data_IF_809414228322
#
_entry.id   IF_809414228322
#
_cell.length_a   1.000
_cell.length_b   1.000
_cell.length_c   1.000
_cell.angle_alpha   90.00
_cell.angle_beta   90.00
_cell.angle_gamma   90.00
#
_symmetry.space_group_name_H-M   'P 1'
#
loop_
_entity.id
_entity.type
_entity.pdbx_description
1 polymer ?
#
# COMPACT_ATOMS: atom_id res chain seq x y z
N UNK A 1 -16.67 -9.18 18.78
CA UNK A 1 -16.67 -8.20 17.52
C UNK A 1 -17.56 -8.61 16.67
N UNK A 2 -17.50 -7.79 15.85
CA UNK A 2 -18.85 -8.06 14.88
C UNK A 2 -18.03 -7.39 13.98
N UNK A 3 -18.71 -8.89 12.64
CA UNK A 3 -17.73 -8.16 11.24
C UNK A 3 -18.90 -7.67 10.70
N UNK A 4 -18.75 -6.67 10.59
CA UNK A 4 -20.17 -6.14 9.47
C UNK A 4 -20.39 -6.15 8.24
N UNK A 5 -21.22 -6.48 7.73
CA UNK A 5 -20.93 -6.89 6.26
C UNK A 5 -20.48 -5.45 5.41
N UNK A 6 -21.11 -4.32 5.64
CA UNK A 6 -20.58 -3.19 5.11
C UNK A 6 -19.54 -2.73 5.85
N UNK A 7 -18.72 -3.34 6.67
CA UNK A 7 -17.64 -2.90 7.25
C UNK A 7 -16.29 -3.39 7.10
N UNK A 8 -15.32 -2.94 6.20
CA UNK A 8 -14.07 -3.83 5.80
C UNK A 8 -13.39 -3.23 7.37
N UNK A 9 -12.50 -3.67 7.47
CA UNK A 9 -11.38 -3.55 8.54
C UNK A 9 -10.63 -2.42 7.80
N UNK A 10 -10.02 -1.85 8.47
CA UNK A 10 -9.07 -0.62 8.09
C UNK A 10 -7.83 -1.12 7.19
N UNK A 11 -7.45 -2.80 7.19
CA UNK A 11 -6.70 -3.27 6.54
C UNK A 11 -6.91 -3.10 5.07
N UNK A 12 -8.05 -3.84 5.02
CA UNK A 12 -8.80 -3.99 3.99
C UNK A 12 -9.22 -2.27 3.03
N UNK A 13 -9.30 -1.64 3.48
CA UNK A 13 -10.14 -0.44 2.96
C UNK A 13 -8.23 0.09 2.30
N UNK A 14 -6.96 0.18 3.63
CA UNK A 14 -6.10 0.42 2.98
C UNK A 14 -5.53 -0.28 1.38
N UNK A 15 -5.72 -1.90 1.72
CA UNK A 15 -5.62 -2.45 0.61
C UNK A 15 -6.08 -1.75 -0.76
N UNK A 16 -7.12 -1.84 -0.31
CA UNK A 16 -8.12 -0.99 -1.91
C UNK A 16 -7.70 0.10 -2.41
N UNK A 17 -7.37 1.01 -1.45
CA UNK A 17 -7.06 2.62 -1.60
C UNK A 17 -5.78 2.49 -2.44
N UNK A 18 -4.61 1.13 -2.42
CA UNK A 18 -3.63 0.92 -3.25
C UNK A 18 -3.75 0.48 -4.86
N UNK A 19 -5.05 0.38 -4.90
CA UNK A 19 -5.79 -0.45 -6.42
C UNK A 19 -5.05 0.52 -7.54
N UNK A 20 -5.16 1.84 -7.11
CA UNK A 20 -4.65 2.83 -8.03
C UNK A 20 -3.58 2.47 -8.62
N UNK A 21 -2.69 2.25 -7.90
CA UNK A 21 -1.01 1.65 -8.02
C UNK A 21 -0.97 0.63 -8.88
N UNK A 22 -1.61 -0.43 -8.45
CA UNK A 22 -1.73 -1.63 -9.01
C UNK A 22 -2.21 -1.50 -10.14
N UNK A 23 -3.06 -0.85 -10.42
CA UNK A 23 -4.07 -0.38 -12.12
C UNK A 23 -2.68 0.17 -12.71
N UNK A 24 -1.96 0.98 -12.38
CA UNK A 24 -1.50 1.27 -13.37
C UNK A 24 -0.30 0.45 -13.68
N UNK A 25 0.50 -0.47 -12.58
CA UNK A 25 1.24 -1.68 -13.14
C UNK A 25 0.90 -2.25 -14.28
N UNK A 26 -0.86 -2.95 -13.62
CA UNK A 26 -1.71 -4.03 -14.23
C UNK A 26 -1.38 -3.13 -16.36
N UNK A 27 -1.57 -2.19 -16.51
CA UNK A 27 -1.75 -1.20 -17.71
C UNK A 27 -0.68 -1.82 -18.69
N UNK A 28 0.23 -1.53 -18.33
CA UNK A 28 1.96 -1.90 -19.19
C UNK A 28 2.72 -2.01 -18.09
N UNK A 29 2.58 -3.59 -17.92
CA UNK A 29 3.69 -3.87 -17.39
C UNK A 29 4.99 -3.85 -17.03
N UNK A 30 5.43 -4.25 -18.49
CA UNK A 30 6.71 -4.20 -19.28
C UNK A 30 7.65 -2.74 -19.27
N UNK A 31 6.71 -1.81 -19.02
CA UNK A 31 6.93 0.08 -18.96
C UNK A 31 7.19 -0.04 -17.24
N UNK A 32 6.29 -0.53 -16.53
CA UNK A 32 5.95 -0.05 -15.08
C UNK A 32 7.38 -1.24 -14.38
N UNK A 33 7.67 -2.38 -15.19
CA UNK A 33 8.80 -3.21 -14.35
C UNK A 33 9.80 -2.05 -14.51
N UNK A 34 10.31 -1.30 -16.55
CA UNK A 34 11.84 -0.41 -16.11
C UNK A 34 11.61 0.19 -15.46
N UNK A 35 10.32 1.48 -15.15
CA UNK A 35 10.15 2.36 -14.35
C UNK A 35 10.64 1.85 -12.93
N UNK A 36 10.56 1.05 -12.42
CA UNK A 36 10.00 0.90 -11.11
C UNK A 36 11.51 0.33 -10.85
N UNK A 37 12.19 -0.34 -11.87
CA UNK A 37 13.80 -0.65 -11.53
C UNK A 37 14.29 0.68 -11.84
N UNK A 38 14.35 1.45 -12.38
CA UNK A 38 15.13 2.78 -12.96
C UNK A 38 15.01 3.47 -11.36
N UNK A 39 13.92 4.01 -10.83
CA UNK A 39 12.99 4.12 -9.26
C UNK A 39 14.26 3.76 -8.40
N UNK A 40 14.22 2.52 -8.01
CA UNK A 40 14.75 1.87 -7.24
C UNK A 40 16.52 2.08 -7.35
N UNK A 41 16.56 1.77 -8.13
CA UNK A 41 18.14 1.64 -8.70
C UNK A 41 18.80 3.02 -8.70
N UNK A 42 18.08 4.17 -8.26
CA UNK A 42 18.67 5.70 -8.86
C UNK A 42 18.42 6.15 -7.75
N UNK A 43 19.34 6.57 -6.53
CA UNK A 43 19.24 7.07 -5.73
C UNK A 43 18.13 8.27 -5.10
N UNK A 44 18.44 9.04 -6.07
CA UNK A 44 17.94 10.51 -6.30
C UNK A 44 16.59 10.62 -6.62
N UNK A 45 15.90 9.47 -7.37
CA UNK A 45 14.71 9.26 -7.79
C UNK A 45 13.95 8.19 -6.62
N UNK A 46 14.72 7.30 -5.95
CA UNK A 46 14.25 6.92 -4.79
C UNK A 46 13.93 7.61 -3.84
N UNK A 47 14.44 8.61 -3.58
CA UNK A 47 14.71 9.67 -2.60
C UNK A 47 13.22 10.08 -2.73
N UNK A 48 12.92 11.22 -3.86
CA UNK A 48 11.49 11.25 -4.05
C UNK A 48 10.42 10.70 -4.13
N UNK A 49 10.54 9.23 -4.75
CA UNK A 49 9.41 8.40 -4.32
C UNK A 49 8.97 8.11 -2.89
N UNK A 50 9.97 7.97 -1.88
CA UNK A 50 9.61 7.95 -0.67
C UNK A 50 9.13 9.39 -0.33
N UNK A 51 9.76 10.19 -0.58
CA UNK A 51 9.32 11.94 -0.32
C UNK A 51 7.23 12.10 -0.40
N UNK A 52 7.65 11.47 -1.84
CA UNK A 52 6.25 11.50 -2.54
C UNK A 52 5.19 10.51 -1.41
N UNK A 53 5.49 9.04 -1.34
CA UNK A 53 4.52 8.99 -0.57
C UNK A 53 4.47 9.00 1.11
N UNK A 54 5.50 9.51 1.16
CA UNK A 54 5.04 10.33 2.93
C UNK A 54 4.23 11.28 2.62
N UNK A 55 4.03 12.04 1.65
CA UNK A 55 2.77 12.93 1.56
C UNK A 55 1.06 12.36 1.66
N UNK A 56 1.71 10.51 0.90
CA UNK A 56 0.38 10.19 0.54
C UNK A 56 -0.05 9.46 2.04
N UNK A 57 0.52 9.34 3.01
CA UNK A 57 0.39 8.85 4.50
C UNK A 57 -0.44 9.67 5.39
N UNK A 58 -0.50 11.24 4.99
CA UNK A 58 -1.43 11.89 6.39
C UNK A 58 -2.79 11.32 5.51
N UNK A 59 -2.68 11.15 4.16
CA UNK A 59 -3.99 11.40 3.41
C UNK A 59 -5.01 10.05 3.24
N UNK A 60 -3.72 8.87 3.40
CA UNK A 60 -4.28 7.71 3.89
C UNK A 60 -5.03 7.68 5.21
N UNK A 61 -4.52 8.65 6.04
CA UNK A 61 -4.29 8.32 8.03
C UNK A 61 -6.06 9.05 7.97
N UNK A 62 -6.11 10.52 7.04
CA UNK A 62 -7.22 10.95 6.74
C UNK A 62 -8.45 9.98 6.65
N UNK A 63 -8.34 9.78 5.40
CA UNK A 63 -9.54 8.67 4.74
C UNK A 63 -9.76 7.40 5.45
N UNK A 64 -9.16 7.05 6.38
CA UNK A 64 -9.35 6.06 7.80
C UNK A 64 -10.54 6.75 8.75
N UNK A 65 -10.17 7.98 9.07
CA UNK A 65 -10.22 8.81 9.96
C UNK A 65 -11.85 8.63 9.99
N UNK A 66 -12.36 9.55 8.49
CA UNK A 66 -13.68 9.31 7.85
C UNK A 66 -14.47 8.35 7.73
N UNK A 67 -13.89 7.32 8.21
CA UNK A 67 -15.05 6.29 7.88
C UNK A 67 -15.58 5.97 8.99
N UNK A 68 -17.06 5.64 8.60
CA UNK A 68 -17.82 5.28 9.94
C UNK A 68 -16.90 4.18 10.82
N UNK A 69 -17.27 3.73 11.93
CA UNK A 69 -16.59 3.17 12.61
C UNK A 69 -17.11 2.88 14.23
N UNK A 70 -16.43 2.62 15.03
CA UNK A 70 -17.21 1.45 16.85
C UNK A 70 -16.41 2.49 17.70
N UNK A 71 -16.60 2.64 18.55
CA UNK A 71 -16.04 3.54 20.15
C UNK A 71 -15.19 2.41 20.49
N UNK A 72 -14.09 3.06 21.18
CA UNK A 72 -13.40 3.86 20.76
C UNK A 72 -12.79 4.16 19.78
N UNK A 73 -12.61 5.27 19.00
CA UNK A 73 -12.11 5.45 17.55
C UNK A 73 -10.70 5.40 17.72
N UNK A 74 -9.68 4.95 16.75
CA UNK A 74 -8.54 4.94 16.82
C UNK A 74 -7.59 6.24 17.49
N UNK A 75 -6.99 6.01 17.53
CA UNK A 75 -6.05 7.61 17.80
C UNK A 75 -5.44 8.03 16.17
N UNK A 76 -5.21 9.09 16.46
CA UNK A 76 -4.16 9.72 15.05
C UNK A 76 -2.89 8.93 14.98
N UNK A 77 -2.42 8.81 16.39
CA UNK A 77 -1.09 7.93 16.06
C UNK A 77 -1.22 6.77 15.39
N UNK A 78 -2.39 5.87 15.85
CA UNK A 78 -2.61 4.56 15.19
C UNK A 78 -3.04 4.47 13.42
N UNK A 79 -3.97 5.82 13.36
CA UNK A 79 -3.96 5.89 11.80
C UNK A 79 -3.09 5.80 10.86
N UNK A 80 -1.99 6.77 11.64
CA UNK A 80 -0.64 6.92 10.44
C UNK A 80 0.29 5.82 10.82
N UNK A 81 0.07 4.93 11.53
CA UNK A 81 1.33 3.77 12.04
C UNK A 81 0.61 2.69 10.29
N UNK A 82 -0.62 2.62 10.37
CA UNK A 82 -1.32 1.63 9.51
C UNK A 82 -0.79 2.00 7.89
N UNK A 83 -1.52 3.58 8.07
CA UNK A 83 -1.20 4.20 6.73
C UNK A 83 0.67 3.84 6.35
N UNK A 84 1.33 4.21 7.50
CA UNK A 84 2.79 4.02 6.78
C UNK A 84 3.02 2.50 6.78
N UNK A 85 2.46 1.63 7.00
CA UNK A 85 2.46 0.41 7.18
C UNK A 85 2.26 -0.24 5.94
N UNK A 86 0.85 -0.14 5.79
CA UNK A 86 0.14 0.04 4.10
C UNK A 86 1.32 -0.10 2.71
N UNK A 87 1.48 1.54 2.93
CA UNK A 87 3.00 1.93 2.15
C UNK A 87 4.00 1.05 2.18
N UNK A 88 4.71 0.46 3.18
CA UNK A 88 5.49 -0.51 3.51
C UNK A 88 5.26 -1.67 2.70
N UNK A 89 4.12 -2.51 3.19
CA UNK A 89 3.66 -3.27 2.38
C UNK A 89 3.75 -3.21 0.88
N UNK A 90 3.46 -1.91 0.26
CA UNK A 90 3.31 -2.05 -1.21
C UNK A 90 5.19 -1.87 -1.83
N UNK A 91 5.62 -1.01 -0.83
CA UNK A 91 7.36 -1.27 -1.75
C UNK A 91 7.76 -2.58 -1.23
N UNK A 92 7.59 -3.63 -0.41
CA UNK A 92 8.11 -4.47 -0.10
C UNK A 92 7.75 -5.70 -1.06
N UNK A 93 6.22 -5.75 -1.64
CA UNK A 93 5.94 -6.22 -2.79
C UNK A 93 6.40 -6.01 -4.16
N UNK A 94 7.14 -4.43 -4.76
CA UNK A 94 6.84 -4.20 -5.28
C UNK A 94 8.61 -4.39 -5.13
N UNK A 95 9.42 -4.31 -4.58
CA UNK A 95 10.71 -5.02 -4.55
C UNK A 95 10.78 -6.21 -4.65
N UNK A 96 9.83 -7.23 -4.35
CA UNK A 96 9.67 -8.81 -4.83
C UNK A 96 9.42 -8.64 -6.12
N UNK A 97 8.48 -8.13 -6.70
CA UNK A 97 8.03 -8.10 -7.68
C UNK A 97 9.56 -7.81 -8.76
N UNK A 98 10.05 -7.05 -8.45
CA UNK A 98 11.04 -6.20 -9.75
C UNK A 98 12.02 -7.42 -9.58
N UNK A 99 12.37 -7.80 -8.43
CA UNK A 99 13.76 -8.86 -8.36
C UNK A 99 13.38 -10.17 -8.83
N UNK A 100 11.89 -10.43 -9.38
CA UNK A 100 11.29 -11.64 -10.16
C UNK A 100 11.39 -11.37 -11.32
N UNK A 101 11.46 -10.20 -11.53
CA UNK A 101 11.33 -10.02 -13.58
C UNK A 101 10.20 -9.61 -13.84
N UNK A 102 8.95 -9.13 -12.97
CA UNK A 102 7.82 -8.86 -12.74
C UNK A 102 7.02 -10.21 -13.39
N UNK A 103 7.48 -11.18 -13.08
CA UNK A 103 6.83 -12.61 -13.32
C UNK A 103 5.14 -12.80 -12.22
N UNK A 104 5.85 -12.75 -10.91
CA UNK A 104 4.33 -12.64 -10.46
C UNK A 104 3.60 -11.83 -10.21
N UNK A 105 2.41 -11.77 -10.19
CA UNK A 105 1.23 -10.74 -9.97
C UNK A 105 1.51 -9.84 -8.92
N UNK A 106 1.50 -9.01 -9.51
CA UNK A 106 1.70 -7.79 -8.33
C UNK A 106 0.49 -7.63 -7.22
N UNK A 107 -0.55 -7.70 -7.35
CA UNK A 107 -1.84 -7.86 -7.41
C UNK A 107 -1.69 -9.27 -6.07
N UNK A 108 -1.29 -10.40 -6.31
CA UNK A 108 -0.73 -11.46 -5.18
C UNK A 108 -0.19 -11.29 -4.44
N UNK A 109 1.19 -10.49 -4.53
CA UNK A 109 2.62 -10.05 -3.76
C UNK A 109 2.03 -9.09 -2.68
N UNK A 110 1.02 -8.02 -3.08
CA UNK A 110 0.56 -7.26 -1.96
C UNK A 110 -0.43 -7.54 -1.27
N UNK A 111 -1.38 -8.83 -1.69
CA UNK A 111 -2.20 -9.42 -0.81
C UNK A 111 -1.80 -10.12 0.52
N UNK A 112 -0.32 -10.59 -0.24
CA UNK A 112 0.64 -11.89 0.87
C UNK A 112 1.14 -10.83 1.93
N UNK A 113 1.60 -9.65 1.36
CA UNK A 113 2.22 -8.90 2.22
C UNK A 113 1.19 -8.38 3.39
N UNK A 114 -0.15 -8.23 3.10
CA UNK A 114 -0.90 -7.82 4.04
C UNK A 114 -1.57 -8.90 4.75
N UNK A 115 -2.03 -10.46 4.47
CA UNK A 115 -2.18 -11.04 4.88
C UNK A 115 -0.97 -11.44 6.31
N UNK A 116 0.28 -10.97 5.97
CA UNK A 116 1.60 -10.96 6.93
C UNK A 116 1.08 -10.29 8.33
N UNK A 117 0.14 -9.33 8.00
CA UNK A 117 0.05 -8.70 9.31
C UNK A 117 -0.73 -9.30 10.04
N UNK A 118 -1.77 -10.31 9.63
CA UNK A 118 -2.26 -10.59 10.47
C UNK A 118 -2.07 -12.17 11.41
N UNK A 119 -1.01 -12.68 10.80
CA UNK A 119 -0.02 -13.97 11.42
C UNK A 119 1.16 -13.93 12.18
#
# INVERSE_FOLDING_TARGET
>A
MRARPADEDDWTALRRALDVVLAYHRRDPVSALATTRLVRTTPALCARLLEKQDGWRPVLAQALAERPGDDPRPTPLALSVKAATALGCLNIALDHWTASDGRPDLTALLDEAFAALAG
#
